data_IF_192761907085
#
_entry.id   IF_192761907085
#
_cell.length_a   1.000
_cell.length_b   1.000
_cell.length_c   1.000
_cell.angle_alpha   90.00
_cell.angle_beta   90.00
_cell.angle_gamma   90.00
#
_symmetry.space_group_name_H-M   'P 1'
#
loop_
_entity.id
_entity.type
_entity.pdbx_description
1 polymer ?
#
# COMPACT_ATOMS: atom_id res chain seq x y z
N UNK A 1 0.58 8.45 0.02
CA UNK A 1 0.04 8.71 -1.46
C UNK A 1 -1.76 9.39 -1.65
N UNK A 2 -1.85 10.23 -2.20
CA UNK A 2 -3.22 10.14 -2.97
C UNK A 2 -4.13 9.10 -3.50
N UNK A 3 -4.92 8.70 -3.15
CA UNK A 3 -5.83 7.40 -4.28
C UNK A 3 -6.79 8.38 -5.30
N UNK A 4 -5.62 8.93 -6.31
CA UNK A 4 -6.15 9.74 -6.93
C UNK A 4 -7.27 9.39 -8.08
N UNK A 5 -8.17 10.18 -8.04
CA UNK A 5 -10.05 9.17 -8.81
C UNK A 5 -9.33 9.61 -10.13
N UNK A 6 -8.46 10.65 -10.76
CA UNK A 6 -7.76 10.80 -12.34
C UNK A 6 -7.34 9.45 -12.65
N UNK A 7 -6.67 8.71 -11.78
CA UNK A 7 -6.29 6.97 -12.32
C UNK A 7 -7.09 6.06 -12.73
N UNK A 8 -8.80 6.06 -12.11
CA UNK A 8 -9.59 5.35 -12.17
C UNK A 8 -10.33 4.73 -13.51
N UNK A 9 -9.53 5.49 -14.51
CA UNK A 9 -10.87 5.28 -15.88
C UNK A 9 -9.26 4.30 -16.43
N UNK A 10 -8.48 4.33 -15.94
CA UNK A 10 -7.34 3.39 -16.69
C UNK A 10 -7.15 1.74 -16.37
N UNK A 11 -8.33 1.60 -15.22
CA UNK A 11 -8.35 0.30 -15.10
C UNK A 11 -9.75 -0.26 -15.83
N UNK A 12 -9.91 0.61 -16.29
CA UNK A 12 -11.02 0.02 -16.89
C UNK A 12 -10.71 -1.47 -18.22
N UNK A 13 -11.28 -1.87 -18.02
CA UNK A 13 -11.15 -3.61 -19.13
C UNK A 13 -12.42 -3.66 -20.27
N UNK A 14 -12.28 -3.99 -21.39
CA UNK A 14 -13.51 -4.23 -22.45
C UNK A 14 -14.04 -5.93 -22.16
N UNK A 15 -13.78 -6.07 -21.19
CA UNK A 15 -13.76 -8.29 -21.21
C UNK A 15 -13.66 -8.01 -19.64
N UNK A 16 -13.57 -7.55 -18.80
CA UNK A 16 -13.67 -7.70 -17.52
C UNK A 16 -14.11 -6.53 -16.59
N UNK A 17 -14.23 -6.74 -15.29
CA UNK A 17 -14.80 -5.45 -14.31
C UNK A 17 -12.93 -4.38 -14.03
N UNK A 18 -11.80 -5.12 -14.07
CA UNK A 18 -10.90 -3.83 -13.69
C UNK A 18 -9.41 -4.62 -14.86
N UNK A 19 -8.72 -3.75 -15.01
CA UNK A 19 -6.80 -4.50 -15.63
C UNK A 19 -6.39 -4.07 -14.42
N UNK A 20 -5.63 -5.19 -14.43
CA UNK A 20 -5.03 -5.30 -13.15
C UNK A 20 -3.36 -4.84 -13.27
N UNK A 21 -3.26 -4.32 -14.74
CA UNK A 21 -1.75 -3.60 -14.97
C UNK A 21 -1.80 -2.46 -16.40
N UNK A 22 -2.62 -1.31 -16.10
CA UNK A 22 -3.18 -0.80 -16.69
C UNK A 22 -1.61 0.51 -17.51
N UNK A 23 -0.74 0.83 -16.60
CA UNK A 23 0.13 1.14 -16.65
C UNK A 23 0.12 2.60 -16.32
N UNK A 24 1.07 3.50 -16.32
CA UNK A 24 1.45 4.64 -15.73
C UNK A 24 2.13 4.88 -14.27
N UNK A 25 1.32 5.89 -13.62
CA UNK A 25 1.55 6.00 -11.68
C UNK A 25 1.34 4.53 -10.92
N UNK A 26 2.30 3.66 -11.47
CA UNK A 26 1.98 2.01 -10.92
C UNK A 26 1.41 1.99 -9.30
N UNK A 27 2.34 2.88 -8.69
CA UNK A 27 1.68 2.58 -7.25
C UNK A 27 0.12 2.69 -6.99
N UNK A 28 -0.19 4.00 -7.79
CA UNK A 28 -1.72 4.46 -7.45
C UNK A 28 -1.92 3.83 -7.76
N UNK A 29 -2.12 3.12 -9.13
CA UNK A 29 -2.81 2.20 -10.28
C UNK A 29 -3.32 0.81 -9.33
N UNK A 30 -2.16 0.60 -8.58
CA UNK A 30 -2.21 -0.86 -8.00
C UNK A 30 -3.08 -0.57 -6.83
N UNK A 31 -2.86 0.79 -6.07
CA UNK A 31 -3.69 0.76 -4.77
C UNK A 31 -5.26 0.87 -5.13
N UNK A 32 -5.78 1.86 -6.14
CA UNK A 32 -6.71 1.52 -6.87
C UNK A 32 -7.07 0.48 -6.92
N UNK A 33 -6.60 -0.36 -7.79
CA UNK A 33 -7.26 -1.84 -8.06
C UNK A 33 -7.50 -2.56 -6.78
N UNK A 34 -6.81 -2.47 -5.63
CA UNK A 34 -7.04 -3.13 -4.69
C UNK A 34 -8.07 -2.45 -4.03
N UNK A 35 -8.22 -1.18 -4.23
CA UNK A 35 -9.70 -0.35 -3.56
C UNK A 35 -11.30 -0.87 -4.12
N UNK A 36 -10.98 -1.38 -5.14
CA UNK A 36 -12.31 -2.16 -5.33
C UNK A 36 -12.70 -3.53 -4.90
N UNK A 37 -11.29 -4.34 -3.50
CA UNK A 37 -12.23 -5.46 -3.21
C UNK A 37 -12.00 -4.69 -1.38
N UNK A 38 -12.10 -4.07 -1.12
CA UNK A 38 -12.19 -3.45 0.10
C UNK A 38 -13.54 -3.67 0.74
N UNK A 39 -14.50 -3.42 0.10
CA UNK A 39 -15.99 -2.76 0.75
C UNK A 39 -15.62 -1.46 1.12
N UNK A 40 -16.73 -1.46 2.51
CA UNK A 40 -17.10 -0.68 3.70
C UNK A 40 -16.19 -0.60 4.60
N UNK A 41 -15.01 -1.78 4.58
CA UNK A 41 -14.04 -1.90 6.16
C UNK A 41 -12.60 -0.59 5.77
N UNK A 42 -12.89 0.23 6.77
CA UNK A 42 -11.65 1.20 6.82
C UNK A 42 -10.33 0.37 6.00
N UNK A 43 -9.64 0.78 5.45
CA UNK A 43 -8.02 0.48 5.01
C UNK A 43 -7.53 1.38 4.54
N UNK A 44 -6.03 0.85 5.21
CA UNK A 44 -4.72 1.43 3.89
C UNK A 44 -3.87 0.31 3.57
N UNK A 45 -2.87 0.97 2.74
CA UNK A 45 -2.29 0.35 1.57
C UNK A 45 -0.49 0.54 2.12
N UNK A 46 -0.41 -0.25 2.16
CA UNK A 46 1.33 0.35 2.47
C UNK A 46 1.87 -0.46 1.09
N UNK A 47 2.72 0.43 0.43
CA UNK A 47 3.41 -0.13 -0.86
C UNK A 47 4.92 -0.06 -0.14
N UNK A 48 5.72 -0.99 -0.22
CA UNK A 48 7.18 -1.31 0.57
C UNK A 48 8.19 -1.98 -0.52
N UNK A 49 7.77 -2.00 -2.01
CA UNK A 49 8.60 -2.68 -3.01
C UNK A 49 9.91 -2.11 -2.81
N UNK A 50 10.00 -0.80 -2.85
CA UNK A 50 10.88 -0.36 -2.60
C UNK A 50 11.98 -0.25 -1.87
N UNK A 51 11.83 -0.60 -0.55
CA UNK A 51 12.56 -0.75 0.64
C UNK A 51 12.60 -1.94 1.29
N UNK A 52 12.09 -2.87 0.87
CA UNK A 52 12.03 -4.14 1.27
C UNK A 52 13.50 -5.45 1.41
N UNK A 53 14.21 -4.90 0.48
CA UNK A 53 15.68 -5.01 0.22
C UNK A 53 16.46 -4.20 0.41
N UNK A 54 17.74 -4.17 1.27
CA UNK A 54 18.95 -3.29 1.37
C UNK A 54 19.98 -3.85 0.38
N UNK A 55 20.33 -2.88 -0.27
CA UNK A 55 21.96 -3.15 -1.47
C UNK A 55 23.25 -2.87 -0.67
N UNK A 56 22.96 -2.31 0.77
CA UNK A 56 24.21 -2.15 1.21
C UNK A 56 24.20 -1.94 2.59
N UNK A 57 25.19 -2.06 3.49
CA UNK A 57 25.20 -1.64 4.85
C UNK A 57 24.92 -0.52 5.22
N UNK A 58 23.86 -0.18 6.05
CA UNK A 58 23.40 1.03 6.46
C UNK A 58 22.87 1.13 7.85
N UNK A 59 23.32 2.19 9.21
CA UNK A 59 23.16 1.91 10.35
C UNK A 59 22.96 0.52 10.69
N UNK A 60 21.61 0.32 11.09
CA UNK A 60 21.07 -1.13 11.47
C UNK A 60 20.95 -2.08 10.86
N UNK A 61 21.09 -1.78 9.50
CA UNK A 61 20.67 -2.60 8.01
C UNK A 61 21.93 -3.30 7.78
N UNK A 62 21.89 -5.00 7.35
CA UNK A 62 22.41 -5.43 6.56
C UNK A 62 22.05 -5.71 5.35
N UNK A 63 23.13 -6.07 4.45
CA UNK A 63 22.81 -6.28 2.87
C UNK A 63 21.43 -7.45 3.30
N UNK A 64 20.30 -7.47 2.14
CA UNK A 64 19.22 -8.34 2.01
C UNK A 64 18.02 -8.14 2.97
N UNK A 65 16.95 -8.71 3.13
CA UNK A 65 15.86 -8.23 3.66
C UNK A 65 15.81 -6.93 4.69
N UNK A 66 14.79 -6.11 4.83
CA UNK A 66 15.03 -4.74 5.87
C UNK A 66 14.49 -5.19 6.57
N UNK A 67 13.32 -5.57 6.49
CA UNK A 67 12.03 -6.21 7.60
C UNK A 67 11.15 -4.79 7.88
N UNK A 68 11.20 -3.72 6.75
CA UNK A 68 10.38 -2.65 6.79
C UNK A 68 9.07 -2.76 7.21
N UNK A 69 8.67 -1.79 7.69
CA UNK A 69 7.15 -1.71 8.29
C UNK A 69 7.00 -2.58 9.35
N UNK A 70 7.39 -3.89 9.79
CA UNK A 70 7.17 -4.55 10.99
C UNK A 70 7.30 -3.73 12.58
N UNK A 71 8.33 -2.90 12.58
CA UNK A 71 8.69 -1.37 13.76
C UNK A 71 7.43 -0.62 13.69
N UNK A 72 6.87 -0.14 12.50
CA UNK A 72 6.16 0.94 12.10
C UNK A 72 4.47 0.11 12.59
N UNK A 73 4.50 -1.56 12.08
CA UNK A 73 2.59 -1.94 12.32
C UNK A 73 3.02 -1.80 14.23
N UNK A 74 3.64 -2.50 14.73
CA UNK A 74 4.06 -2.71 16.24
C UNK A 74 3.84 -1.22 16.84
N UNK A 75 4.52 -0.45 16.30
CA UNK A 75 4.51 1.11 17.10
C UNK A 75 3.16 1.54 16.83
N UNK A 76 2.28 1.62 15.70
CA UNK A 76 1.11 1.79 16.06
C UNK A 76 -0.12 0.39 16.82
N UNK A 77 0.24 -0.58 16.82
CA UNK A 77 -0.51 -1.71 17.07
C UNK A 77 -0.07 -1.24 18.83
N UNK A 78 0.86 -0.68 19.35
CA UNK A 78 1.18 -0.19 20.47
C UNK A 78 1.20 1.23 21.31
N UNK A 79 -0.15 1.69 20.41
CA UNK A 79 -0.73 2.91 21.15
C UNK A 79 -1.38 2.22 21.61
N UNK A 80 -1.95 2.77 22.85
CA UNK A 80 -3.20 3.01 23.61
C UNK A 80 -4.36 2.54 23.09
N UNK A 81 -5.16 3.30 22.46
CA UNK A 81 -6.04 3.15 21.34
C UNK A 81 -5.79 3.06 19.67
N UNK A 82 -5.29 2.21 19.36
CA UNK A 82 -4.63 2.47 17.40
C UNK A 82 -6.00 2.38 16.73
N UNK A 83 -7.18 2.55 17.26
CA UNK A 83 -8.19 2.10 16.34
C UNK A 83 -9.01 3.44 16.61
N UNK A 84 -8.33 4.78 17.57
CA UNK A 84 -9.69 5.94 17.67
C UNK A 84 -10.21 6.42 16.42
N UNK A 85 -10.99 6.51 15.55
CA UNK A 85 -11.16 7.47 14.78
C UNK A 85 -11.57 6.32 13.75
N UNK A 86 -11.50 5.65 13.54
CA UNK A 86 -11.12 4.22 12.25
C UNK A 86 -12.69 3.59 11.94
N UNK A 87 -13.13 4.15 11.30
CA UNK A 87 -14.63 3.53 10.84
C UNK A 87 -15.97 4.09 12.05
N UNK A 88 -16.07 5.09 12.32
CA UNK A 88 -16.62 5.60 13.12
C UNK A 88 -17.59 6.62 11.79
#
# INVERSE_FOLDING_TARGET
>A
MPLYAGYEDKLASKVADAANDPGGAGAITAALFLQHFVGDVPWAHLDIASVGDVEKEWHEWTVGPSGFGARALLSWLGTPEPLAGIGD
#
